data_IF_401828805275
#
_entry.id   IF_401828805275
#
_cell.length_a   1.000
_cell.length_b   1.000
_cell.length_c   1.000
_cell.angle_alpha   90.00
_cell.angle_beta   90.00
_cell.angle_gamma   90.00
#
_symmetry.space_group_name_H-M   'P 1'
#
loop_
_entity.id
_entity.type
_entity.pdbx_description
1 polymer ?
#
# COMPACT_ATOMS: atom_id res chain seq x y z
N UNK A 1 31.91 26.51 -19.50
CA UNK A 1 32.33 27.15 -17.67
C UNK A 1 30.90 26.41 -17.59
N UNK A 2 31.02 26.43 -15.96
CA UNK A 2 29.39 25.89 -15.57
C UNK A 2 28.58 27.18 -15.36
N UNK A 3 27.50 26.46 -15.66
CA UNK A 3 26.42 27.51 -15.66
C UNK A 3 25.30 27.53 -15.03
N UNK A 4 24.40 27.84 -13.98
CA UNK A 4 23.43 27.54 -12.73
C UNK A 4 22.17 27.46 -14.11
N UNK A 5 21.26 25.61 -13.59
CA UNK A 5 20.36 25.50 -14.23
C UNK A 5 19.29 26.99 -14.42
N UNK A 6 18.69 27.64 -13.59
CA UNK A 6 18.24 28.97 -13.48
C UNK A 6 18.67 29.72 -15.14
N UNK A 7 19.83 29.61 -15.60
CA UNK A 7 20.90 30.52 -16.50
C UNK A 7 19.80 29.76 -17.87
N UNK A 8 19.47 30.76 -18.23
CA UNK A 8 18.94 30.25 -20.04
C UNK A 8 19.16 28.79 -20.15
N UNK A 9 18.22 27.78 -19.34
CA UNK A 9 18.06 26.52 -19.27
C UNK A 9 19.01 25.98 -19.80
N UNK A 10 20.29 25.89 -19.52
CA UNK A 10 21.80 24.92 -20.17
C UNK A 10 21.18 23.35 -20.87
N UNK A 11 22.01 23.34 -21.50
CA UNK A 11 21.54 22.07 -22.19
C UNK A 11 22.95 21.20 -21.83
N UNK A 12 23.04 19.92 -21.62
CA UNK A 12 23.71 18.82 -21.82
C UNK A 12 23.35 18.24 -23.00
N UNK A 13 24.26 18.22 -23.94
CA UNK A 13 24.28 17.46 -25.30
C UNK A 13 24.79 15.76 -25.54
N UNK A 14 24.83 14.88 -26.05
CA UNK A 14 25.56 14.08 -26.05
C UNK A 14 25.04 13.25 -27.28
N UNK A 15 26.16 12.86 -28.29
CA UNK A 15 26.31 12.38 -29.49
C UNK A 15 26.38 11.27 -29.80
N UNK A 16 25.79 9.94 -30.46
CA UNK A 16 26.12 8.44 -30.68
C UNK A 16 26.34 8.68 -31.83
N UNK A 17 27.77 8.26 -32.66
CA UNK A 17 27.78 7.70 -34.07
C UNK A 17 27.61 6.19 -34.22
N UNK A 18 26.82 6.19 -34.78
CA UNK A 18 26.45 4.76 -35.03
C UNK A 18 27.51 3.97 -36.55
N UNK A 19 28.44 5.19 -36.84
CA UNK A 19 28.56 5.14 -38.44
C UNK A 19 27.88 4.51 -39.83
N UNK A 20 28.58 3.33 -40.19
CA UNK A 20 27.51 3.27 -41.07
C UNK A 20 26.50 2.09 -40.80
N UNK A 21 25.30 2.61 -40.72
CA UNK A 21 24.50 1.82 -40.37
C UNK A 21 23.83 0.63 -41.79
N UNK A 22 23.67 -0.22 -41.86
CA UNK A 22 23.24 -1.97 -42.65
C UNK A 22 22.07 -2.19 -42.48
N UNK A 23 21.86 -3.52 -42.90
CA UNK A 23 20.90 -4.12 -42.62
C UNK A 23 20.94 -4.96 -41.17
N UNK A 24 22.53 -5.32 -40.45
CA UNK A 24 22.86 -5.45 -39.11
C UNK A 24 22.66 -4.19 -38.20
N UNK A 25 21.67 -4.75 -37.16
CA UNK A 25 21.37 -3.94 -35.86
C UNK A 25 22.50 -3.45 -35.26
N UNK A 26 22.05 -2.62 -34.85
CA UNK A 26 23.63 -1.68 -34.22
C UNK A 26 22.60 -0.91 -33.14
N UNK A 27 23.29 -1.18 -31.51
CA UNK A 27 22.42 -0.68 -30.77
C UNK A 27 23.49 -0.07 -30.26
N UNK A 28 23.18 1.39 -29.53
CA UNK A 28 23.97 2.02 -28.31
C UNK A 28 23.37 2.05 -27.04
N UNK A 29 23.71 2.14 -25.65
CA UNK A 29 22.63 2.25 -24.11
C UNK A 29 23.51 3.91 -23.90
N UNK A 30 22.72 4.64 -22.88
CA UNK A 30 22.86 5.65 -22.03
C UNK A 30 22.35 4.98 -20.64
N UNK A 31 23.31 5.02 -19.99
CA UNK A 31 23.04 5.19 -18.67
C UNK A 31 23.01 6.55 -17.57
N UNK A 32 21.90 6.98 -17.05
CA UNK A 32 20.95 7.81 -16.19
C UNK A 32 20.87 7.86 -15.12
N UNK A 33 21.72 8.26 -14.19
CA UNK A 33 21.92 8.08 -12.82
C UNK A 33 21.02 9.39 -11.90
N UNK A 34 20.32 9.02 -10.43
CA UNK A 34 19.99 10.00 -10.22
C UNK A 34 20.78 9.60 -8.58
N UNK A 35 21.34 10.33 -7.97
CA UNK A 35 22.26 10.38 -6.85
C UNK A 35 21.83 11.38 -5.89
N UNK A 36 20.89 11.09 -4.65
CA UNK A 36 20.23 12.47 -3.80
C UNK A 36 21.29 12.42 -2.61
N UNK A 37 22.13 11.62 -2.27
CA UNK A 37 23.25 11.43 -1.35
C UNK A 37 22.33 11.16 -0.11
N UNK A 38 21.54 11.56 0.01
CA UNK A 38 20.32 11.89 1.34
C UNK A 38 18.89 11.33 0.95
N UNK A 39 18.61 10.05 1.01
CA UNK A 39 17.36 10.50 0.12
C UNK A 39 16.03 10.55 1.06
N UNK A 40 15.59 10.61 2.60
CA UNK A 40 14.83 10.73 3.15
C UNK A 40 15.32 11.76 4.26
N UNK A 41 14.84 12.18 5.13
CA UNK A 41 14.90 13.21 6.24
C UNK A 41 14.31 12.47 7.30
N UNK A 42 14.36 11.28 7.94
CA UNK A 42 13.50 10.71 8.81
C UNK A 42 13.93 11.21 10.44
N UNK A 43 12.49 11.82 11.05
CA UNK A 43 12.57 12.49 12.09
C UNK A 43 14.30 12.90 12.30
N UNK A 44 14.92 13.48 11.54
CA UNK A 44 15.99 14.13 12.08
C UNK A 44 17.45 13.57 11.47
N UNK A 45 16.93 12.10 11.19
CA UNK A 45 17.96 11.08 10.64
C UNK A 45 17.93 11.11 8.82
N UNK A 46 19.05 11.32 8.62
CA UNK A 46 19.18 11.49 7.01
C UNK A 46 19.29 10.37 6.89
N UNK A 47 18.61 9.38 6.22
CA UNK A 47 18.64 8.54 5.68
C UNK A 47 18.90 8.33 4.26
N UNK A 48 20.27 7.31 4.03
CA UNK A 48 20.80 7.17 2.35
C UNK A 48 20.21 6.42 1.70
N UNK A 49 20.36 6.36 -0.02
CA UNK A 49 19.62 4.88 -0.56
C UNK A 49 20.05 4.00 -0.04
N UNK A 50 18.98 2.86 -0.42
CA UNK A 50 19.70 1.80 0.23
C UNK A 50 20.82 1.30 -0.58
N UNK A 51 21.34 1.10 -1.68
CA UNK A 51 22.37 1.26 -2.60
C UNK A 51 23.95 1.22 -1.62
N UNK A 52 23.78 2.33 -0.76
CA UNK A 52 24.95 2.97 -0.06
C UNK A 52 24.89 2.13 0.75
N UNK A 53 24.20 1.66 1.62
CA UNK A 53 24.10 0.88 2.50
C UNK A 53 25.47 -0.02 3.02
N UNK A 54 26.09 -0.32 1.94
CA UNK A 54 27.37 -1.25 1.89
C UNK A 54 28.52 -0.29 2.04
N UNK A 55 28.57 1.41 1.87
CA UNK A 55 29.92 2.42 1.50
C UNK A 55 29.76 2.49 0.02
N UNK A 56 29.25 1.85 -0.50
CA UNK A 56 29.69 1.94 -2.52
C UNK A 56 29.04 3.51 -2.26
N UNK A 57 29.82 4.09 -3.57
CA UNK A 57 29.61 5.18 -4.28
C UNK A 57 29.08 5.84 -5.32
N UNK A 58 28.52 6.73 -5.73
CA UNK A 58 28.23 6.93 -6.89
C UNK A 58 29.08 6.75 -8.21
N UNK A 59 30.11 6.65 -8.31
CA UNK A 59 30.89 5.73 -9.24
C UNK A 59 30.95 4.50 -9.40
N UNK A 60 31.30 3.75 -8.11
CA UNK A 60 31.13 2.56 -7.85
C UNK A 60 29.89 1.86 -8.04
N UNK A 61 28.37 2.52 -8.09
CA UNK A 61 27.40 1.64 -8.85
C UNK A 61 26.99 1.98 -10.39
N UNK A 62 27.92 3.17 -10.81
CA UNK A 62 27.60 3.04 -12.54
C UNK A 62 28.84 2.02 -12.71
N UNK A 63 29.66 2.06 -12.09
CA UNK A 63 30.73 0.81 -12.59
C UNK A 63 29.92 -1.06 -12.74
N UNK A 64 29.37 -0.90 -11.52
CA UNK A 64 28.41 -1.98 -11.42
C UNK A 64 27.11 -2.08 -12.22
N UNK A 65 26.51 -0.86 -12.25
CA UNK A 65 25.70 -0.99 -13.64
C UNK A 65 25.78 -1.38 -15.36
N UNK A 66 27.07 -0.66 -15.18
CA UNK A 66 27.61 -1.50 -16.68
C UNK A 66 27.93 -2.54 -16.55
N UNK A 67 28.80 -3.15 -15.93
CA UNK A 67 29.53 -4.70 -15.77
C UNK A 67 28.14 -5.50 -16.04
N UNK A 68 27.12 -5.14 -15.44
CA UNK A 68 25.95 -6.18 -14.77
C UNK A 68 25.29 -6.27 -15.96
N UNK A 69 24.87 -4.95 -16.63
CA UNK A 69 23.72 -4.42 -17.64
C UNK A 69 23.42 -5.50 -18.48
N UNK A 70 24.54 -6.64 -19.19
CA UNK A 70 23.77 -7.47 -19.99
C UNK A 70 23.16 -8.67 -19.35
N UNK A 71 23.68 -8.86 -18.15
CA UNK A 71 23.21 -10.17 -17.14
C UNK A 71 21.51 -9.37 -16.70
N UNK A 72 21.72 -8.71 -16.05
CA UNK A 72 20.22 -7.83 -15.52
C UNK A 72 18.83 -7.58 -16.51
N UNK A 73 19.67 -7.43 -17.83
CA UNK A 73 18.72 -7.43 -18.97
C UNK A 73 18.04 -8.79 -19.24
N UNK A 74 19.35 -9.70 -19.39
CA UNK A 74 18.47 -10.85 -19.42
C UNK A 74 17.53 -11.63 -18.51
N UNK A 75 17.97 -11.43 -17.22
CA UNK A 75 17.22 -11.54 -16.15
C UNK A 75 16.04 -10.95 -15.86
N UNK A 76 15.78 -9.76 -16.18
CA UNK A 76 14.63 -8.66 -16.47
C UNK A 76 13.36 -9.52 -17.72
N UNK A 77 14.21 -9.93 -18.35
CA UNK A 77 13.11 -10.37 -19.87
C UNK A 77 12.74 -11.75 -19.33
N UNK A 78 13.61 -12.52 -18.99
CA UNK A 78 13.04 -13.54 -18.24
C UNK A 78 11.97 -13.78 -17.12
N UNK A 79 12.06 -12.71 -16.14
CA UNK A 79 10.92 -12.09 -15.65
C UNK A 79 9.76 -11.89 -15.87
N UNK A 80 9.90 -10.52 -16.47
CA UNK A 80 8.75 -10.42 -17.24
C UNK A 80 7.90 -11.31 -18.29
N UNK A 81 8.96 -12.10 -18.71
CA UNK A 81 8.02 -13.33 -19.46
C UNK A 81 6.98 -14.18 -18.31
N UNK A 82 7.58 -14.71 -17.67
CA UNK A 82 7.01 -15.21 -16.72
C UNK A 82 5.81 -14.98 -15.58
N UNK A 83 6.20 -13.57 -15.41
CA UNK A 83 4.97 -12.72 -14.96
C UNK A 83 3.54 -12.91 -15.97
N UNK A 84 4.02 -12.25 -17.25
CA UNK A 84 2.67 -12.00 -17.85
C UNK A 84 2.37 -12.89 -18.49
N UNK A 85 3.16 -14.71 -18.91
CA UNK A 85 2.60 -15.74 -18.63
C UNK A 85 1.31 -16.43 -18.11
N UNK A 86 1.84 -16.14 -16.64
CA UNK A 86 1.22 -16.90 -15.31
C UNK A 86 -0.31 -15.92 -15.12
N UNK A 87 0.05 -14.80 -15.35
CA UNK A 87 -1.29 -13.51 -15.08
C UNK A 87 -1.76 -13.77 -16.22
N UNK A 88 -1.37 -14.03 -17.41
CA UNK A 88 -2.18 -14.46 -18.77
C UNK A 88 -2.99 -15.43 -18.95
N UNK A 89 -2.48 -16.85 -18.25
CA UNK A 89 -2.96 -18.09 -18.02
C UNK A 89 -4.39 -17.87 -16.79
N UNK A 90 -4.00 -16.72 -15.71
CA UNK A 90 -5.45 -16.22 -14.89
C UNK A 90 -6.22 -15.67 -15.48
N UNK A 91 -6.06 -14.44 -15.77
CA UNK A 91 -7.14 -13.54 -16.30
C UNK A 91 -7.14 -13.08 -18.12
N UNK A 92 -6.08 -13.34 -18.70
CA UNK A 92 -5.89 -13.03 -19.87
C UNK A 92 -5.15 -12.08 -20.40
N UNK A 93 -4.95 -11.85 -21.73
CA UNK A 93 -4.12 -10.71 -22.06
C UNK A 93 -4.03 -9.46 -21.48
N UNK A 94 -5.49 -9.21 -21.53
CA UNK A 94 -6.01 -7.14 -20.77
C UNK A 94 -5.38 -7.56 -19.31
N UNK A 95 -5.99 -8.38 -18.75
CA UNK A 95 -5.57 -8.54 -17.37
C UNK A 95 -4.13 -8.67 -16.97
N UNK A 96 -3.35 -9.04 -18.01
CA UNK A 96 -2.15 -9.24 -17.61
C UNK A 96 -1.08 -7.88 -17.90
N UNK A 97 -1.23 -7.10 -19.06
CA UNK A 97 -0.80 -5.59 -18.84
C UNK A 97 -1.71 -4.56 -18.07
N UNK A 98 -2.55 -4.88 -17.42
CA UNK A 98 -2.90 -3.64 -16.14
C UNK A 98 -2.08 -4.40 -14.86
N UNK A 99 -1.83 -5.71 -14.67
CA UNK A 99 -0.91 -6.28 -13.58
C UNK A 99 0.40 -5.77 -13.79
N UNK A 100 1.19 -5.82 -14.71
CA UNK A 100 2.11 -5.49 -15.05
C UNK A 100 2.36 -3.74 -15.29
N UNK A 101 1.52 -3.06 -15.48
CA UNK A 101 1.33 -1.66 -15.29
C UNK A 101 1.72 -1.28 -13.72
N UNK A 102 0.48 -1.97 -13.01
CA UNK A 102 0.32 -1.71 -11.69
C UNK A 102 1.75 -2.38 -10.89
N UNK A 103 2.36 -3.57 -11.41
CA UNK A 103 4.02 -3.65 -10.94
C UNK A 103 4.49 -2.81 -10.56
N UNK A 104 5.06 -1.93 -11.62
CA UNK A 104 5.96 -1.06 -12.44
C UNK A 104 5.47 0.22 -11.63
N UNK A 105 4.55 0.71 -11.22
CA UNK A 105 3.83 1.79 -10.42
C UNK A 105 4.40 1.89 -9.49
N UNK A 106 3.98 0.17 -8.26
CA UNK A 106 4.00 -0.06 -7.25
C UNK A 106 5.79 -0.09 -6.79
N UNK A 107 6.41 -0.31 -7.45
CA UNK A 107 7.92 0.32 -7.68
C UNK A 107 8.46 1.34 -8.08
N UNK A 108 7.90 1.66 -8.67
CA UNK A 108 7.97 3.44 -8.85
C UNK A 108 7.88 4.92 -7.71
N UNK A 109 6.73 4.26 -7.39
CA UNK A 109 6.19 5.30 -6.47
C UNK A 109 6.86 5.05 -5.36
N UNK A 110 8.05 4.47 -4.94
CA UNK A 110 8.68 4.24 -3.46
C UNK A 110 9.93 4.90 -3.96
N UNK A 111 10.66 5.28 -2.94
CA UNK A 111 12.01 5.67 -2.47
C UNK A 111 12.23 4.30 -1.34
N UNK A 112 13.68 3.66 -1.99
CA UNK A 112 14.11 2.73 -0.96
C UNK A 112 15.32 3.26 -0.72
N UNK A 113 15.55 3.30 0.96
CA UNK A 113 16.77 4.27 1.75
C UNK A 113 16.90 2.81 2.51
N UNK A 114 17.61 2.78 3.42
CA UNK A 114 18.65 2.42 4.70
C UNK A 114 18.61 3.09 5.68
N UNK A 115 18.37 2.40 6.86
CA UNK A 115 18.70 2.58 8.40
C UNK A 115 19.62 2.51 8.80
N UNK A 116 20.18 3.00 9.88
CA UNK A 116 21.66 3.59 10.47
C UNK A 116 22.32 1.54 10.42
N UNK A 117 21.22 0.27 10.24
CA UNK A 117 21.39 -0.69 10.76
C UNK A 117 21.82 -1.67 9.21
N UNK A 118 21.43 -0.86 8.19
CA UNK A 118 21.65 -1.05 6.68
C UNK A 118 20.17 -2.26 6.35
N UNK A 119 19.16 -1.97 7.40
CA UNK A 119 17.76 -1.96 6.86
C UNK A 119 17.03 -1.60 6.13
N UNK A 120 16.37 -1.88 5.32
CA UNK A 120 15.82 -1.46 4.01
C UNK A 120 14.27 -0.30 4.95
N UNK A 121 14.43 0.44 4.25
CA UNK A 121 13.15 1.25 4.65
C UNK A 121 12.79 1.93 3.24
N UNK A 122 11.52 1.49 3.20
CA UNK A 122 10.40 2.04 1.60
C UNK A 122 9.26 2.90 2.43
N UNK A 123 9.44 3.80 0.75
CA UNK A 123 9.07 5.32 1.44
C UNK A 123 8.10 5.49 0.04
N UNK A 124 6.55 4.91 0.17
CA UNK A 124 5.85 5.72 -1.18
C UNK A 124 5.51 7.30 -1.12
N UNK A 125 5.51 7.61 -2.09
CA UNK A 125 5.69 8.90 -2.23
C UNK A 125 4.04 9.31 -2.74
N UNK A 126 2.97 9.99 -2.58
CA UNK A 126 2.07 10.57 -3.60
C UNK A 126 2.80 11.61 -4.30
N UNK A 127 1.84 11.39 -5.61
CA UNK A 127 2.86 12.46 -7.28
C UNK A 127 2.10 13.47 -7.35
N UNK A 128 0.71 13.23 -7.07
CA UNK A 128 -0.53 14.36 -7.97
C UNK A 128 -0.90 14.97 -6.45
N UNK A 129 -1.18 14.47 -5.94
CA UNK A 129 -2.54 14.97 -4.95
C UNK A 129 -1.66 15.77 -4.05
N UNK A 130 -0.65 15.37 -3.20
CA UNK A 130 -0.66 16.47 -2.12
C UNK A 130 1.13 16.07 -1.62
N UNK A 131 1.56 15.30 -2.11
CA UNK A 131 3.07 15.24 -1.93
C UNK A 131 3.19 14.50 -0.62
N UNK A 132 2.57 13.53 0.32
CA UNK A 132 2.46 12.96 1.09
C UNK A 132 3.75 11.82 0.87
N UNK A 133 4.12 11.35 2.12
CA UNK A 133 5.40 10.35 2.31
C UNK A 133 5.27 9.09 3.18
N UNK A 134 4.90 7.67 2.59
CA UNK A 134 4.55 6.93 3.60
C UNK A 134 3.29 6.97 4.03
N UNK A 135 2.32 7.34 2.94
CA UNK A 135 0.76 7.32 2.98
C UNK A 135 -0.03 6.29 3.18
N UNK A 136 -0.31 5.51 3.80
CA UNK A 136 -0.94 4.67 4.32
C UNK A 136 -2.08 3.72 3.90
N UNK A 137 -3.02 5.12 2.87
CA UNK A 137 -4.26 4.61 2.08
C UNK A 137 -3.56 4.01 0.99
N UNK A 138 -1.73 4.80 0.49
CA UNK A 138 -1.43 4.58 -0.69
C UNK A 138 -0.28 3.59 -0.86
N UNK A 139 -0.31 2.67 0.83
CA UNK A 139 0.92 1.85 1.10
C UNK A 139 -0.47 0.44 1.18
N UNK A 140 -1.98 0.14 1.40
CA UNK A 140 -2.66 -0.26 1.71
C UNK A 140 -2.81 -0.88 0.23
N UNK A 141 -3.33 -0.36 -0.92
CA UNK A 141 -3.59 -0.70 -2.16
C UNK A 141 -2.11 -1.69 -3.15
N UNK A 142 -0.78 -0.72 -2.62
CA UNK A 142 0.02 -1.45 -3.41
C UNK A 142 0.83 -2.82 -2.72
N UNK A 143 0.47 -2.95 -1.60
CA UNK A 143 1.68 -4.36 -0.23
C UNK A 143 0.44 -5.71 -1.02
N UNK A 144 -0.49 -5.75 -1.87
CA UNK A 144 -1.00 -7.16 -2.35
C UNK A 144 0.57 -7.64 -3.09
N UNK A 145 1.10 -6.45 -4.00
CA UNK A 145 2.06 -6.71 -4.64
C UNK A 145 3.35 -7.37 -3.95
N UNK A 146 3.97 -6.48 -2.76
CA UNK A 146 5.01 -7.10 -2.22
C UNK A 146 4.99 -8.25 -1.02
N UNK A 147 3.41 -8.62 -1.00
CA UNK A 147 3.18 -9.78 -0.56
C UNK A 147 3.55 -10.64 -0.81
N UNK A 148 3.38 -10.98 -2.11
CA UNK A 148 3.53 -11.88 -3.18
C UNK A 148 4.95 -12.01 -3.19
N UNK A 149 5.66 -10.94 -3.92
CA UNK A 149 7.25 -11.00 -4.20
C UNK A 149 7.80 -11.03 -3.30
N UNK A 150 7.50 -10.24 -2.22
CA UNK A 150 9.32 -9.71 -1.09
C UNK A 150 8.39 -9.40 0.01
N UNK A 151 8.01 -10.04 1.32
CA UNK A 151 7.94 -9.63 2.52
C UNK A 151 8.79 -8.83 3.31
N UNK A 152 10.07 -8.97 2.82
CA UNK A 152 10.81 -8.02 3.12
C UNK A 152 10.77 -6.98 2.60
N UNK A 153 9.74 -6.13 2.21
CA UNK A 153 9.70 -4.66 1.52
C UNK A 153 8.66 -4.35 2.12
N UNK A 154 7.15 -5.57 2.18
CA UNK A 154 5.97 -5.23 3.17
C UNK A 154 6.58 -4.86 4.77
N UNK A 155 7.40 -5.70 4.78
CA UNK A 155 8.15 -4.64 6.32
C UNK A 155 8.63 -3.51 6.00
N UNK A 156 9.51 -2.92 5.29
CA UNK A 156 9.97 -1.96 5.18
C UNK A 156 9.28 -0.80 5.19
N UNK A 157 8.08 -0.72 4.39
CA UNK A 157 6.68 0.17 4.28
C UNK A 157 6.42 0.42 5.25
N UNK A 158 5.52 -0.69 6.29
CA UNK A 158 5.60 -0.52 7.15
C UNK A 158 6.20 0.02 8.37
N UNK A 159 7.44 -0.46 8.53
CA UNK A 159 8.15 -0.26 9.81
C UNK A 159 7.84 1.46 10.19
N UNK A 160 8.67 2.08 9.25
CA UNK A 160 8.68 3.74 9.20
C UNK A 160 7.16 4.46 9.77
N UNK A 161 6.21 3.91 9.45
CA UNK A 161 4.64 4.18 10.18
C UNK A 161 4.86 3.61 11.50
N UNK A 162 4.60 2.42 11.55
CA UNK A 162 4.31 1.85 12.90
C UNK A 162 5.64 2.42 14.12
N UNK A 163 6.53 2.65 13.72
CA UNK A 163 7.76 3.76 14.55
C UNK A 163 7.27 4.90 14.84
N UNK A 164 6.66 5.65 14.21
CA UNK A 164 6.04 6.87 14.30
C UNK A 164 4.82 6.76 15.32
N UNK A 165 3.85 5.69 15.13
CA UNK A 165 2.84 5.46 15.73
C UNK A 165 3.10 5.12 17.07
N UNK A 166 4.11 4.41 17.26
CA UNK A 166 4.42 4.08 18.44
C UNK A 166 5.86 5.13 19.02
N UNK A 167 5.59 6.15 18.46
CA UNK A 167 6.53 7.17 19.13
C UNK A 167 5.32 8.32 20.04
N UNK A 168 6.02 9.34 21.03
CA UNK A 168 5.30 10.19 21.88
C UNK A 168 4.81 11.38 21.21
N UNK A 169 5.24 11.09 20.07
CA UNK A 169 4.32 12.25 19.12
C UNK A 169 3.12 12.15 18.33
N UNK A 170 2.86 10.45 17.99
CA UNK A 170 1.47 10.13 17.79
C UNK A 170 0.39 10.13 19.16
N UNK A 171 -0.22 10.72 19.86
CA UNK A 171 -0.88 10.59 20.39
C UNK A 171 -2.42 10.04 20.13
N UNK A 172 -2.83 9.95 18.85
CA UNK A 172 -4.09 9.61 18.87
C UNK A 172 -4.37 7.78 18.91
N UNK A 173 -5.74 7.61 19.18
CA UNK A 173 -6.19 6.09 19.00
C UNK A 173 -6.00 5.41 17.88
N UNK A 174 -5.86 5.94 17.27
CA UNK A 174 -5.88 5.30 15.33
C UNK A 174 -4.58 5.61 14.86
N UNK A 175 -4.27 4.94 13.54
CA UNK A 175 -2.87 5.02 12.92
C UNK A 175 -2.93 6.51 12.07
N UNK A 176 -1.87 6.56 12.25
CA UNK A 176 -2.06 7.64 11.06
C UNK A 176 -1.78 7.68 9.69
N UNK A 177 -2.11 9.01 8.91
CA UNK A 177 -2.33 8.38 7.57
C UNK A 177 -1.04 8.95 6.97
N UNK A 178 -0.05 9.55 7.21
CA UNK A 178 1.60 9.51 6.12
C UNK A 178 1.98 10.16 7.44
N UNK A 179 3.63 10.25 7.16
CA UNK A 179 4.81 10.93 7.79
C UNK A 179 5.26 12.37 7.29
N UNK A 180 4.72 12.94 6.53
CA UNK A 180 4.98 13.79 6.37
C UNK A 180 5.24 14.17 4.47
N UNK A 181 5.88 14.89 4.21
CA UNK A 181 5.77 15.30 2.63
C UNK A 181 7.49 15.65 2.55
N UNK A 182 7.16 14.75 1.06
CA UNK A 182 8.58 14.06 0.61
C UNK A 182 9.57 15.40 0.25
N UNK A 183 10.88 15.13 0.50
CA UNK A 183 11.42 14.08 1.29
C UNK A 183 11.86 13.94 2.67
N UNK A 184 10.69 14.67 3.62
CA UNK A 184 10.78 15.06 4.92
C UNK A 184 9.58 14.04 5.39
N UNK A 185 10.32 13.12 6.11
CA UNK A 185 9.02 12.33 6.90
C UNK A 185 9.20 12.92 8.48
N UNK A 186 8.47 13.78 8.65
CA UNK A 186 8.98 14.12 10.16
C UNK A 186 7.51 14.75 11.02
N UNK A 187 6.78 13.87 10.49
CA UNK A 187 5.58 14.28 11.37
C UNK A 187 4.01 14.26 9.97
N UNK A 188 2.89 13.25 10.27
CA UNK A 188 1.63 13.80 9.50
C UNK A 188 1.14 14.70 9.45
N UNK A 189 1.19 15.55 7.92
CA UNK A 189 0.77 16.50 7.43
C UNK A 189 -0.66 17.10 7.24
N UNK A 190 -1.16 15.31 6.79
CA UNK A 190 -2.83 15.67 6.60
C UNK A 190 -3.69 15.81 7.45
N UNK A 191 -4.73 16.31 7.07
CA UNK A 191 -5.72 16.49 7.94
C UNK A 191 -5.35 18.00 9.10
N UNK A 192 -6.12 16.91 10.21
CA UNK A 192 -5.12 18.26 11.46
C UNK A 192 -3.99 17.64 11.60
N UNK A 193 -3.08 16.72 11.23
CA UNK A 193 -1.51 16.60 11.68
C UNK A 193 -1.68 15.58 12.80
N UNK A 194 -0.48 16.21 13.62
CA UNK A 194 -0.34 15.80 15.21
C UNK A 194 -0.91 16.68 16.12
N UNK A 195 -1.83 17.73 15.66
CA UNK A 195 -2.70 18.03 16.72
C UNK A 195 -4.33 17.98 16.99
N UNK A 196 -5.19 17.54 16.34
CA UNK A 196 -6.59 17.74 16.11
C UNK A 196 -6.81 16.81 15.22
N UNK A 197 -8.07 15.84 15.70
CA UNK A 197 -8.62 14.62 14.96
C UNK A 197 -9.26 15.33 13.98
N UNK A 198 -9.64 16.68 13.13
CA UNK A 198 -10.32 16.94 12.10
C UNK A 198 -10.06 16.21 10.72
N UNK A 199 -10.61 15.58 9.96
CA UNK A 199 -10.02 15.45 8.43
C UNK A 199 -9.02 14.32 8.52
N UNK A 200 -8.91 13.70 9.99
CA UNK A 200 -7.95 12.20 10.21
C UNK A 200 -9.25 11.26 9.44
N UNK A 201 -8.17 10.18 8.83
CA UNK A 201 -9.23 8.89 8.45
C UNK A 201 -8.43 7.57 9.38
N UNK A 202 -9.42 7.77 10.50
CA UNK A 202 -8.70 6.59 12.16
C UNK A 202 -9.60 5.26 11.46
N UNK A 203 -10.62 5.28 11.18
CA UNK A 203 -11.28 3.79 10.65
C UNK A 203 -9.99 2.84 9.13
N UNK A 204 -9.93 3.98 8.17
CA UNK A 204 -9.23 3.65 7.11
C UNK A 204 -8.08 2.86 7.25
N UNK A 205 -6.97 4.12 8.02
CA UNK A 205 -6.07 3.33 8.46
C UNK A 205 -5.22 2.71 9.24
N UNK A 206 -6.35 2.58 10.66
CA UNK A 206 -6.16 1.26 11.27
C UNK A 206 -6.25 0.41 10.69
N UNK A 207 -7.44 0.13 9.92
CA UNK A 207 -7.74 -0.83 9.36
C UNK A 207 -6.91 -1.36 7.85
N UNK A 208 -6.06 -0.54 7.78
CA UNK A 208 -4.87 -0.56 6.60
C UNK A 208 -4.19 -1.61 7.01
N UNK A 209 -3.46 -1.15 7.93
CA UNK A 209 -2.29 -1.61 8.93
C UNK A 209 -2.52 -2.67 9.87
N UNK A 210 -3.42 -2.81 9.92
CA UNK A 210 -4.15 -4.15 11.02
C UNK A 210 -3.91 -5.41 9.65
N UNK A 211 -4.63 -5.32 8.31
CA UNK A 211 -4.73 -6.14 7.26
C UNK A 211 -3.81 -6.69 7.04
N UNK A 212 -3.08 -5.39 6.61
CA UNK A 212 -1.50 -5.73 6.06
C UNK A 212 -0.76 -6.38 7.05
N UNK A 213 -0.53 -6.01 8.41
CA UNK A 213 0.32 -7.00 9.15
C UNK A 213 -0.35 -8.68 9.46
N UNK A 214 -1.30 -8.43 9.12
CA UNK A 214 -1.74 -10.08 9.20
C UNK A 214 -1.79 -10.65 8.18
N UNK A 215 -1.90 -10.36 7.16
CA UNK A 215 -1.35 -10.90 5.64
C UNK A 215 0.05 -11.15 5.54
N UNK A 216 1.03 -10.51 6.30
CA UNK A 216 2.38 -10.47 6.23
C UNK A 216 3.19 -11.82 7.36
N UNK A 217 2.18 -11.47 7.99
CA UNK A 217 1.81 -12.84 9.56
C UNK A 217 1.42 -14.45 8.82
N UNK A 218 0.50 -14.18 7.86
CA UNK A 218 0.20 -15.37 7.41
C UNK A 218 1.14 -15.84 6.13
N UNK A 219 1.77 -15.19 5.49
CA UNK A 219 2.66 -15.37 4.68
C UNK A 219 3.62 -16.01 5.13
N UNK A 220 4.54 -15.67 6.13
CA UNK A 220 5.86 -16.03 7.11
C UNK A 220 5.02 -16.90 7.83
N UNK A 221 3.79 -17.32 8.62
CA UNK A 221 3.77 -18.69 9.00
C UNK A 221 4.20 -17.98 10.87
N UNK A 222 3.95 -16.83 11.34
CA UNK A 222 4.18 -16.66 12.51
C UNK A 222 3.35 -14.76 12.34
N UNK A 223 3.65 -14.43 13.92
CA UNK A 223 3.36 -13.39 14.59
C UNK A 223 4.21 -12.46 15.07
N UNK A 224 5.33 -12.88 14.86
CA UNK A 224 6.90 -12.50 15.22
C UNK A 224 6.91 -10.32 15.06
N UNK A 225 6.85 -10.43 14.06
CA UNK A 225 6.52 -8.74 13.64
C UNK A 225 5.64 -8.32 14.15
N UNK A 226 4.58 -8.77 14.53
CA UNK A 226 3.03 -8.19 14.72
C UNK A 226 3.05 -8.01 16.18
N UNK A 227 4.04 -8.84 16.56
CA UNK A 227 4.74 -8.84 18.12
C UNK A 227 5.54 -7.93 18.38
N UNK A 228 6.18 -7.52 18.02
CA UNK A 228 6.96 -6.10 18.52
C UNK A 228 5.52 -4.63 18.46
N UNK A 229 5.36 -4.69 17.73
CA UNK A 229 4.18 -3.51 17.63
C UNK A 229 2.50 -3.66 18.32
N UNK A 230 2.50 -5.25 19.07
CA UNK A 230 1.76 -5.24 19.75
C UNK A 230 0.60 -4.45 20.50
N UNK A 231 1.71 -3.42 21.52
CA UNK A 231 0.34 -2.29 21.81
C UNK A 231 0.15 -1.70 20.73
N UNK A 232 0.55 -1.28 19.51
CA UNK A 232 -0.33 -0.09 18.95
C UNK A 232 -1.69 -1.06 18.33
N UNK A 233 -0.99 -1.81 17.69
CA UNK A 233 -2.26 -3.19 17.18
C UNK A 233 -3.21 -2.58 18.12
N UNK A 234 -3.28 -3.64 19.46
CA UNK A 234 -4.00 -3.25 20.38
C UNK A 234 -4.77 -2.39 20.79
N UNK A 235 -4.35 -0.66 20.73
CA UNK A 235 -4.60 0.55 20.60
C UNK A 235 -5.92 0.91 19.07
N UNK A 236 -5.44 0.06 17.91
CA UNK A 236 -6.09 0.71 17.01
C UNK A 236 -7.15 -0.37 16.52
N UNK A 237 -6.91 -1.79 17.25
CA UNK A 237 -8.33 -2.38 17.32
C UNK A 237 -9.46 -2.32 18.39
N UNK A 238 -8.77 -1.60 19.23
CA UNK A 238 -9.62 -0.87 20.35
C UNK A 238 -10.91 -0.01 19.58
N UNK A 239 -9.91 1.14 19.22
CA UNK A 239 -10.67 2.17 18.20
C UNK A 239 -11.46 1.45 17.35
N UNK A 240 -11.05 0.30 16.76
CA UNK A 240 -12.35 0.50 15.75
C UNK A 240 -13.27 -1.08 16.05
N UNK A 241 -12.97 -1.47 17.03
CA UNK A 241 -13.96 -2.09 17.63
C UNK A 241 -15.27 -1.41 18.78
N UNK A 242 -14.98 0.07 18.94
CA UNK A 242 -15.66 1.04 19.11
C UNK A 242 -16.63 1.78 18.00
N UNK A 243 -15.63 2.15 16.93
CA UNK A 243 -15.98 3.22 15.89
C UNK A 243 -16.05 2.73 14.47
N UNK A 244 -15.41 1.71 14.44
CA UNK A 244 -15.85 1.09 12.68
C UNK A 244 -16.70 0.85 12.20
N UNK A 245 -17.64 0.28 12.98
CA UNK A 245 -19.02 -0.28 12.64
C UNK A 245 -19.86 0.33 11.79
N UNK A 246 -19.89 2.20 12.12
CA UNK A 246 -20.37 3.29 11.61
C UNK A 246 -19.41 3.86 11.31
N UNK A 247 -18.28 4.41 10.34
CA UNK A 247 -17.47 5.20 10.69
C UNK A 247 -18.17 6.63 10.55
N UNK A 248 -17.50 7.60 11.04
CA UNK A 248 -17.82 8.96 10.93
C UNK A 248 -16.98 9.77 9.86
N UNK A 249 -17.46 10.89 9.46
CA UNK A 249 -17.29 11.32 8.59
C UNK A 249 -15.72 11.63 8.09
N UNK A 250 -15.19 10.90 6.95
CA UNK A 250 -13.56 10.39 7.23
C UNK A 250 -13.68 10.50 5.24
N UNK A 251 -12.30 10.50 4.91
CA UNK A 251 -12.49 10.02 3.35
C UNK A 251 -12.00 8.61 3.49
N UNK A 252 -11.57 7.77 2.76
CA UNK A 252 -10.96 6.49 2.50
C UNK A 252 -9.79 6.18 1.02
N UNK A 253 -9.38 5.48 0.90
CA UNK A 253 -8.47 4.96 -0.22
C UNK A 253 -9.41 5.64 -1.59
N UNK A 254 -10.62 5.34 -1.75
CA UNK A 254 -11.23 5.77 -2.55
C UNK A 254 -11.85 7.37 -2.58
N UNK A 255 -10.94 8.16 -2.79
CA UNK A 255 -11.06 9.77 -2.69
C UNK A 255 -12.13 9.92 -3.84
N UNK A 256 -12.49 9.47 -5.11
CA UNK A 256 -13.72 10.03 -5.55
C UNK A 256 -15.17 9.91 -4.88
N UNK A 257 -15.27 9.54 -3.99
CA UNK A 257 -16.84 9.67 -3.09
C UNK A 257 -16.80 10.98 -2.35
N UNK A 258 -15.10 11.48 -2.27
CA UNK A 258 -14.78 12.23 -0.86
C UNK A 258 -15.29 12.20 0.77
N UNK A 259 -15.17 13.10 1.20
CA UNK A 259 -16.15 12.68 2.88
C UNK A 259 -17.24 12.14 2.98
N UNK A 260 -17.45 10.83 3.34
CA UNK A 260 -18.48 10.17 3.69
C UNK A 260 -18.65 9.25 4.98
N UNK A 261 -19.39 10.06 5.96
CA UNK A 261 -19.82 8.93 7.17
C UNK A 261 -20.86 8.16 6.47
N UNK A 262 -20.83 6.89 7.39
CA UNK A 262 -21.65 5.88 7.28
C UNK A 262 -21.37 4.21 6.21
N UNK A 263 -20.37 5.43 5.78
CA UNK A 263 -19.90 4.45 4.21
C UNK A 263 -19.29 2.52 5.04
N UNK A 264 -20.38 1.97 4.48
CA UNK A 264 -20.41 0.79 3.91
C UNK A 264 -18.86 -0.17 4.14
N UNK A 265 -18.21 0.24 3.03
CA UNK A 265 -16.93 -0.61 2.41
C UNK A 265 -15.41 -0.13 3.80
N UNK A 266 -16.23 1.24 4.59
CA UNK A 266 -15.45 1.40 5.53
C UNK A 266 -15.54 0.35 6.64
N UNK A 267 -16.77 -0.31 6.83
CA UNK A 267 -17.14 -1.11 7.99
C UNK A 267 -16.82 -2.45 7.73
N UNK A 268 -16.49 -2.42 6.06
CA UNK A 268 -16.35 -4.25 5.97
C UNK A 268 -14.93 -3.95 6.57
N UNK A 269 -14.15 -2.94 6.28
CA UNK A 269 -12.40 -2.88 6.19
C UNK A 269 -12.50 -2.86 8.15
N UNK A 270 -12.91 -2.64 8.81
CA UNK A 270 -13.05 -2.57 10.40
C UNK A 270 -13.41 -3.92 10.97
N UNK A 271 -14.40 -4.41 10.46
CA UNK A 271 -15.15 -5.90 10.57
C UNK A 271 -14.22 -6.81 10.26
N UNK A 272 -13.36 -6.83 9.11
CA UNK A 272 -12.35 -7.85 8.49
C UNK A 272 -10.99 -7.43 9.26
N UNK A 273 -10.72 -6.48 9.86
CA UNK A 273 -9.60 -5.66 10.92
C UNK A 273 -9.85 -6.99 12.44
N UNK A 274 -10.86 -6.61 12.65
CA UNK A 274 -11.46 -7.27 14.15
C UNK A 274 -11.08 -8.82 13.92
N UNK A 275 -11.16 -9.61 12.96
CA UNK A 275 -11.55 -10.87 12.70
C UNK A 275 -9.63 -11.29 12.32
N UNK A 276 -9.07 -10.45 11.72
CA UNK A 276 -7.64 -10.38 11.46
C UNK A 276 -6.84 -10.39 12.64
N UNK A 277 -7.32 -9.66 13.48
CA UNK A 277 -6.77 -9.07 14.90
C UNK A 277 -6.89 -10.59 15.89
N UNK A 278 -8.11 -10.97 15.41
CA UNK A 278 -8.08 -12.31 16.36
C UNK A 278 -7.78 -13.43 15.63
N UNK A 279 -7.11 -13.30 14.57
CA UNK A 279 -6.05 -14.42 13.59
C UNK A 279 -4.89 -14.29 14.27
N UNK A 280 -4.41 -12.89 14.15
CA UNK A 280 -2.98 -12.42 14.75
C UNK A 280 -2.89 -13.17 16.10
N UNK A 281 -4.10 -12.78 17.14
CA UNK A 281 -4.13 -13.66 18.52
C UNK A 281 -4.00 -14.91 18.94
N UNK A 282 -4.31 -15.65 17.63
CA UNK A 282 -4.08 -17.19 17.58
C UNK A 282 -3.41 -17.54 17.59
N UNK A 283 -2.17 -16.55 16.76
CA UNK A 283 -1.45 -17.18 16.09
C UNK A 283 0.03 -17.13 17.46
N UNK A 284 -0.28 -16.13 18.38
CA UNK A 284 0.59 -15.79 19.42
C UNK A 284 0.08 -16.76 20.76
N UNK A 285 -0.67 -17.78 20.77
CA UNK A 285 -1.49 -18.55 21.37
C UNK A 285 -2.81 -17.71 22.63
N UNK A 286 -3.26 -16.61 22.52
CA UNK A 286 -4.00 -16.30 22.88
C UNK A 286 -5.13 -16.29 22.57
N UNK A 287 -5.71 -17.45 22.75
CA UNK A 287 -7.36 -18.13 22.65
C UNK A 287 -7.79 -16.92 22.69
N UNK A 288 -8.28 -16.46 24.08
CA UNK A 288 -9.49 -16.22 24.64
C UNK A 288 -9.40 -14.44 23.62
N UNK A 289 -8.70 -13.70 23.07
CA UNK A 289 -9.04 -12.75 22.60
C UNK A 289 -9.22 -12.82 21.24
N UNK A 290 -8.32 -14.50 20.49
CA UNK A 290 -9.19 -15.37 18.98
C UNK A 290 -10.92 -15.15 19.19
N UNK A 291 -11.05 -15.83 19.88
CA UNK A 291 -12.72 -16.42 20.11
C UNK A 291 -13.62 -14.90 20.34
N UNK A 292 -12.56 -14.00 20.87
CA UNK A 292 -13.36 -12.87 21.19
C UNK A 292 -13.40 -11.69 19.81
N UNK A 293 -12.61 -11.53 19.32
CA UNK A 293 -12.32 -10.96 17.90
C UNK A 293 -13.07 -11.85 16.69
N UNK A 294 -13.13 -13.17 16.90
CA UNK A 294 -13.70 -13.81 15.48
C UNK A 294 -15.20 -13.79 16.07
N UNK A 295 -15.74 -13.61 16.86
CA UNK A 295 -17.14 -13.67 17.27
C UNK A 295 -17.57 -12.47 16.83
N UNK A 296 -16.98 -11.22 17.48
CA UNK A 296 -17.49 -10.26 17.47
C UNK A 296 -17.64 -9.54 15.90
N UNK A 297 -16.67 -9.93 15.20
CA UNK A 297 -16.48 -9.59 13.60
C UNK A 297 -17.94 -10.61 12.90
N UNK A 298 -18.06 -11.90 13.64
CA UNK A 298 -19.04 -12.40 12.38
C UNK A 298 -20.64 -11.80 13.16
N UNK A 299 -20.32 -11.24 14.03
CA UNK A 299 -21.83 -10.31 14.41
C UNK A 299 -21.87 -8.81 14.00
N UNK A 300 -20.85 -8.31 13.84
CA UNK A 300 -21.06 -6.98 13.14
C UNK A 300 -21.22 -7.46 11.44
N UNK A 301 -20.88 -8.30 11.34
CA UNK A 301 -20.90 -8.75 9.37
C UNK A 301 -22.67 -9.30 9.45
N UNK A 302 -23.41 -9.64 9.94
CA UNK A 302 -24.31 -10.03 9.89
C UNK A 302 -25.22 -9.00 10.45
N UNK A 303 -24.68 -7.24 11.27
CA UNK A 303 -25.49 -6.65 11.28
C UNK A 303 -25.72 -5.67 10.41
N UNK A 304 -23.92 -5.12 9.21
CA UNK A 304 -23.81 -4.96 8.41
C UNK A 304 -24.74 -5.54 7.25
N UNK A 305 -24.87 -6.71 6.80
CA UNK A 305 -25.46 -7.53 5.77
C UNK A 305 -26.78 -6.68 5.84
N UNK A 306 -27.66 -6.37 6.42
CA UNK A 306 -28.65 -5.81 7.01
C UNK A 306 -28.64 -4.26 6.91
N UNK A 307 -27.91 -3.35 7.31
CA UNK A 307 -27.72 -2.04 7.37
C UNK A 307 -27.49 -1.71 5.97
N UNK A 308 -26.73 -2.51 4.96
CA UNK A 308 -25.97 -2.03 4.14
C UNK A 308 -27.03 -2.54 3.08
N UNK A 309 -28.02 -3.75 3.19
CA UNK A 309 -29.09 -4.22 2.24
C UNK A 309 -30.05 -3.00 1.38
N UNK A 310 -29.66 -3.24 -0.41
CA UNK A 310 -30.58 -2.43 -1.04
C UNK A 310 -30.91 -3.33 -2.35
N UNK A 311 -31.65 -4.84 -1.70
CA UNK A 311 -31.71 -5.80 -2.56
C UNK A 311 -31.35 -6.58 -3.02
N UNK A 312 -30.21 -6.13 -4.60
CA UNK A 312 -29.17 -7.22 -5.38
C UNK A 312 -28.09 -6.62 -5.31
N UNK A 313 -27.60 -5.38 -4.35
CA UNK A 313 -26.27 -4.99 -3.93
C UNK A 313 -26.19 -4.47 -2.65
N UNK A 314 -25.41 -4.21 -2.03
CA UNK A 314 -25.11 -3.42 -0.66
C UNK A 314 -25.07 -1.98 -1.15
N UNK A 315 -25.23 -0.82 -0.30
CA UNK A 315 -25.38 0.65 -0.39
C UNK A 315 -23.93 1.50 -0.64
N UNK A 316 -23.38 2.17 -1.05
CA UNK A 316 -22.24 3.14 -0.47
C UNK A 316 -22.23 3.62 1.34
N UNK A 317 -23.29 3.87 1.65
CA UNK A 317 -23.29 3.97 2.95
C UNK A 317 -24.51 4.07 3.34
N UNK A 318 -24.96 3.39 5.37
CA UNK A 318 -25.77 2.76 5.46
C UNK A 318 -27.34 3.97 5.13
N UNK A 319 -27.21 5.20 5.65
CA UNK A 319 -28.46 6.12 5.11
C UNK A 319 -28.38 6.72 3.72
N UNK A 320 -27.89 5.85 2.58
CA UNK A 320 -28.14 5.93 1.25
C UNK A 320 -28.96 5.02 0.56
N UNK A 321 -29.73 4.96 0.41
CA UNK A 321 -30.37 4.00 -0.13
C UNK A 321 -30.81 4.55 -1.76
N UNK A 322 -30.52 3.45 -2.55
CA UNK A 322 -30.49 3.33 -3.98
C UNK A 322 -28.89 3.59 -4.32
N UNK A 323 -28.46 3.34 -3.81
CA UNK A 323 -27.01 3.62 -4.23
C UNK A 323 -25.64 2.93 -3.98
N UNK A 324 -24.83 2.60 -4.70
CA UNK A 324 -23.81 1.67 -4.92
C UNK A 324 -22.34 1.95 -4.51
N UNK A 325 -21.28 0.74 -4.06
CA UNK A 325 -20.02 1.27 -4.21
C UNK A 325 -19.59 -0.05 -4.38
N UNK A 326 -18.63 -0.16 -4.92
CA UNK A 326 -16.77 -1.72 -5.31
C UNK A 326 -16.82 -1.87 -3.29
N UNK A 327 -17.25 -3.47 -2.85
CA UNK A 327 -16.91 -4.02 -1.71
C UNK A 327 -15.13 -4.18 -1.79
N UNK A 328 -14.54 -3.60 -2.52
CA UNK A 328 -13.36 -4.49 -2.38
C UNK A 328 -12.41 -4.75 -1.14
N UNK A 329 -12.56 -3.98 -0.33
CA UNK A 329 -12.29 -4.54 1.43
C UNK A 329 -12.57 -6.05 1.40
N UNK A 330 -13.82 -6.87 1.01
CA UNK A 330 -14.36 -7.98 1.53
C UNK A 330 -13.29 -9.00 1.05
N UNK A 331 -12.77 -9.06 -0.15
CA UNK A 331 -11.13 -9.81 -0.59
C UNK A 331 -10.50 -10.53 0.18
N UNK A 332 -10.24 -9.26 1.69
CA UNK A 332 -9.65 -9.79 2.70
C UNK A 332 -9.85 -11.34 3.71
N UNK A 333 -11.13 -11.33 3.15
CA UNK A 333 -11.83 -12.46 3.85
C UNK A 333 -11.25 -13.42 3.44
N UNK A 334 -11.28 -13.48 2.23
CA UNK A 334 -11.21 -14.35 1.25
C UNK A 334 -9.06 -14.70 1.69
N UNK A 335 -8.52 -13.83 1.16
CA UNK A 335 -6.90 -13.86 1.16
C UNK A 335 -6.56 -14.36 2.76
N UNK A 336 -7.58 -13.80 3.34
CA UNK A 336 -6.85 -14.22 5.02
C UNK A 336 -7.65 -15.32 5.58
N UNK A 337 -8.19 -16.51 4.80
CA UNK A 337 -9.37 -17.24 5.07
C UNK A 337 -10.07 -17.13 6.60
N UNK A 338 -10.81 -15.82 6.63
CA UNK A 338 -11.32 -15.54 8.04
C UNK A 338 -12.64 -16.05 8.08
N UNK A 339 -13.76 -16.10 6.92
CA UNK A 339 -15.13 -16.93 7.08
C UNK A 339 -15.60 -16.26 7.86
N UNK A 340 -16.12 -14.89 7.39
CA UNK A 340 -16.58 -13.41 8.65
C UNK A 340 -17.80 -13.65 7.75
N UNK A 341 -17.73 -13.13 6.66
CA UNK A 341 -19.11 -12.67 5.85
C UNK A 341 -20.10 -13.83 5.16
N UNK A 342 -21.00 -13.83 5.29
CA UNK A 342 -21.96 -14.88 4.12
C UNK A 342 -21.38 -14.90 3.26
N UNK A 343 -20.97 -15.68 2.27
CA UNK A 343 -20.50 -16.09 0.70
C UNK A 343 -21.66 -15.44 -0.37
N UNK A 344 -23.19 -15.52 0.32
CA UNK A 344 -23.57 -14.71 -0.53
C UNK A 344 -23.56 -13.20 -0.80
N UNK A 345 -23.06 -12.31 0.22
CA UNK A 345 -22.99 -11.36 -0.05
C UNK A 345 -21.91 -10.79 -1.41
N UNK A 346 -20.46 -11.47 -1.35
CA UNK A 346 -19.87 -11.63 -2.03
C UNK A 346 -20.52 -12.16 -3.73
N UNK A 347 -21.15 -12.70 -3.72
CA UNK A 347 -21.74 -13.66 -5.06
C UNK A 347 -22.74 -12.51 -5.61
N UNK A 348 -23.64 -11.66 -4.90
CA UNK A 348 -24.21 -10.68 -5.19
C UNK A 348 -23.90 -9.03 -5.41
N UNK A 349 -22.66 -8.53 -4.80
CA UNK A 349 -22.15 -7.61 -4.94
C UNK A 349 -21.48 -8.17 -6.59
N UNK A 350 -20.55 -8.89 -6.75
CA UNK A 350 -20.01 -9.21 -7.86
C UNK A 350 -21.76 -8.87 -9.14
N UNK A 351 -22.37 -10.01 -9.07
CA UNK A 351 -23.49 -10.56 -9.96
C UNK A 351 -24.01 -8.93 -9.97
N UNK A 352 -23.74 -8.13 -9.52
CA UNK A 352 -24.23 -6.31 -9.37
C UNK A 352 -23.40 -5.96 -10.31
N UNK A 353 -21.97 -5.81 -9.99
CA UNK A 353 -20.59 -5.97 -10.68
C UNK A 353 -20.74 -5.70 -12.05
N UNK A 354 -21.19 -6.84 -12.46
CA UNK A 354 -20.83 -7.44 -13.53
C UNK A 354 -22.32 -7.15 -14.46
N UNK A 355 -23.35 -6.57 -14.14
CA UNK A 355 -24.53 -5.81 -14.41
C UNK A 355 -24.12 -4.36 -14.85
N UNK A 356 -23.42 -3.78 -14.54
CA UNK A 356 -23.54 -2.33 -14.14
C UNK A 356 -21.83 -1.56 -15.09
N UNK A 357 -20.88 -3.10 -15.22
CA UNK A 357 -19.71 -2.91 -16.05
C UNK A 357 -19.75 -1.97 -17.41
N UNK A 358 -19.19 -1.20 -17.60
CA UNK A 358 -18.88 -0.73 -18.84
C UNK A 358 -17.72 -1.57 -19.52
N UNK A 359 -17.61 -0.68 -20.95
CA UNK A 359 -16.31 -1.50 -21.38
C UNK A 359 -15.14 -0.91 -21.68
N UNK A 360 -14.72 0.01 -20.60
CA UNK A 360 -13.58 0.74 -20.15
C UNK A 360 -13.71 0.09 -18.68
N UNK A 361 -14.48 -0.69 -17.79
CA UNK A 361 -14.24 -1.06 -16.51
C UNK A 361 -15.76 -1.14 -15.77
N UNK A 362 -15.28 -0.93 -14.42
CA UNK A 362 -17.00 -0.96 -13.25
C UNK A 362 -16.30 0.51 -12.76
N UNK A 363 -17.29 1.69 -12.93
CA UNK A 363 -17.83 2.84 -12.28
C UNK A 363 -16.90 2.29 -10.60
N UNK A 364 -16.92 3.18 -10.10
CA UNK A 364 -16.74 3.23 -8.68
C UNK A 364 -18.54 3.16 -7.79
N UNK A 365 -19.22 4.46 -8.44
CA UNK A 365 -20.54 4.17 -7.93
C UNK A 365 -21.55 4.80 -9.09
#
# INVERSE_FOLDING_TARGET
>A
MPRAVSDELPVAAMVLDFGNVSTSVVSQYLILAYDDEYSINYFGQKLRPYWRRNGMQALDLLTAAVNDYANLQKQCEVFDQELIDDITKLGGEKYARVCALAYRQCLAGNKLAADANGQPMLFPKENSSNGCIATVDVIYPMEPFFLFLSPTLVKASLVPVLNYAASDRWKFPFAPHDLGCYPKATGQVYGGGEKTEDGQMPVEESGNMILLIAALAKIEGNAEFASLYWPQLTKWINYLEEKGFDPENQLCTDDFTGHLAHNANLSVKAILSLAAYGYLCEMRGDKINSAKYQKLAKEMAVKWASAADDGVHSRIAFDKPNTWSQKYNLVWDKILNLNVFDPKVTVQEIAYYKKVAIPLGLSYD
#
